data_IF_811864294831
#
_entry.id   IF_811864294831
#
_cell.length_a   1.000
_cell.length_b   1.000
_cell.length_c   1.000
_cell.angle_alpha   90.00
_cell.angle_beta   90.00
_cell.angle_gamma   90.00
#
_symmetry.space_group_name_H-M   'P 1'
#
loop_
_entity.id
_entity.type
_entity.pdbx_description
1 polymer ?
#
# COMPACT_ATOMS: atom_id res chain seq x y z
N UNK A 1 48.52 -19.88 47.14
CA UNK A 1 46.80 -20.15 45.89
C UNK A 1 46.25 -19.59 46.83
N UNK A 2 45.47 -18.71 46.20
CA UNK A 2 45.29 -18.10 44.80
C UNK A 2 45.19 -16.92 44.39
N UNK A 3 45.25 -16.43 43.47
CA UNK A 3 45.40 -15.36 43.11
C UNK A 3 44.44 -14.26 43.03
N UNK A 4 45.01 -13.18 42.59
CA UNK A 4 43.84 -11.50 42.45
C UNK A 4 43.86 -11.72 40.73
N UNK A 5 42.40 -11.72 40.09
CA UNK A 5 42.08 -11.26 38.86
C UNK A 5 40.62 -9.48 38.56
N UNK A 6 41.06 -8.66 38.19
CA UNK A 6 40.66 -7.38 38.23
C UNK A 6 39.70 -7.63 37.51
N UNK A 7 38.56 -7.10 37.92
CA UNK A 7 37.34 -6.02 37.31
C UNK A 7 36.63 -6.50 36.49
N UNK A 8 35.51 -7.54 36.41
CA UNK A 8 34.80 -7.35 35.02
C UNK A 8 33.47 -6.68 35.59
N UNK A 9 33.39 -5.19 34.93
CA UNK A 9 32.41 -4.53 34.71
C UNK A 9 31.20 -5.55 33.69
N UNK A 10 30.26 -5.55 34.18
CA UNK A 10 29.11 -6.13 33.58
C UNK A 10 29.02 -5.26 32.01
N UNK A 11 29.21 -5.97 31.31
CA UNK A 11 29.07 -5.47 29.81
C UNK A 11 27.15 -5.07 29.52
N UNK A 12 27.14 -4.28 30.38
CA UNK A 12 25.21 -3.55 29.15
C UNK A 12 25.47 -3.88 27.92
N UNK A 13 25.39 -4.92 27.35
CA UNK A 13 24.42 -5.35 26.33
C UNK A 13 23.37 -4.71 26.16
N UNK A 14 23.13 -3.46 25.63
CA UNK A 14 22.20 -2.69 24.77
C UNK A 14 22.01 -3.88 23.81
N UNK A 15 21.19 -4.83 24.53
CA UNK A 15 20.20 -5.20 23.28
C UNK A 15 18.97 -4.50 22.88
N UNK A 16 19.03 -3.43 22.14
CA UNK A 16 18.10 -2.94 20.93
C UNK A 16 16.60 -3.49 21.19
N UNK A 17 15.97 -2.83 21.74
CA UNK A 17 14.45 -3.35 22.55
C UNK A 17 13.84 -2.31 21.53
N UNK A 18 13.91 -1.81 20.19
CA UNK A 18 12.93 -0.71 19.81
C UNK A 18 12.65 -1.29 18.27
N UNK A 19 11.65 -2.89 18.12
CA UNK A 19 10.40 -3.14 17.56
C UNK A 19 9.46 -3.99 18.12
N UNK A 20 8.75 -3.63 19.04
CA UNK A 20 7.78 -4.43 19.35
C UNK A 20 6.56 -4.61 18.82
N UNK A 21 6.86 -4.83 17.39
CA UNK A 21 5.05 -4.98 16.90
C UNK A 21 5.48 -6.60 16.78
N UNK A 22 5.30 -7.81 17.70
CA UNK A 22 5.25 -8.67 17.50
C UNK A 22 4.52 -9.15 15.96
N UNK A 23 5.13 -10.39 15.32
CA UNK A 23 5.02 -10.84 14.33
C UNK A 23 3.62 -11.59 14.67
N UNK A 24 3.11 -12.08 15.82
CA UNK A 24 1.48 -12.62 15.93
C UNK A 24 0.27 -11.70 16.15
N UNK A 25 0.67 -10.24 16.19
CA UNK A 25 -0.39 -9.01 16.59
C UNK A 25 -0.55 -9.18 14.55
N UNK A 26 0.90 -9.02 14.04
CA UNK A 26 0.44 -8.78 12.71
C UNK A 26 -0.56 -9.65 12.05
N UNK A 27 0.29 -10.70 12.00
CA UNK A 27 -1.06 -12.16 11.45
C UNK A 27 -2.39 -12.18 11.57
N UNK A 28 -2.60 -11.74 13.14
CA UNK A 28 -4.02 -11.84 13.50
C UNK A 28 -5.25 -10.39 12.78
N UNK A 29 -4.32 -9.51 12.38
CA UNK A 29 -5.02 -8.19 11.80
C UNK A 29 -5.22 -9.19 9.97
N UNK A 30 -4.31 -9.77 9.56
CA UNK A 30 -4.15 -10.39 8.44
C UNK A 30 -5.39 -11.08 8.03
N UNK A 31 -5.22 -12.02 9.15
CA UNK A 31 -6.63 -12.95 8.66
C UNK A 31 -8.23 -12.30 9.15
N UNK A 32 -8.35 -11.67 9.61
CA UNK A 32 -10.21 -10.89 9.37
C UNK A 32 -9.91 -10.39 8.04
N UNK A 33 -8.85 -9.65 7.10
CA UNK A 33 -9.58 -9.51 5.91
C UNK A 33 -9.47 -10.49 4.61
N UNK A 34 -8.60 -11.46 4.87
CA UNK A 34 -8.64 -13.03 3.91
C UNK A 34 -10.09 -13.54 4.20
N UNK A 35 -10.33 -14.00 4.88
CA UNK A 35 -11.54 -14.89 5.70
C UNK A 35 -12.52 -14.54 5.04
N UNK A 36 -12.88 -12.49 5.42
CA UNK A 36 -13.76 -11.69 4.53
C UNK A 36 -14.00 -12.00 3.40
N UNK A 37 -13.13 -11.78 2.39
CA UNK A 37 -12.80 -11.95 1.01
C UNK A 37 -13.32 -13.49 0.48
N UNK A 38 -12.61 -14.22 1.30
CA UNK A 38 -13.16 -15.78 0.83
C UNK A 38 -14.63 -16.06 1.16
N UNK A 39 -14.97 -15.54 1.84
CA UNK A 39 -16.77 -15.44 2.32
C UNK A 39 -17.12 -14.54 1.44
N UNK A 40 -16.70 -14.00 0.76
CA UNK A 40 -17.80 -12.47 -0.29
C UNK A 40 -17.42 -13.27 -1.89
N UNK A 41 -16.26 -14.16 -2.13
CA UNK A 41 -16.23 -14.68 -3.23
C UNK A 41 -17.16 -15.96 -3.08
N UNK A 42 -17.21 -16.70 -2.46
CA UNK A 42 -18.24 -17.49 -2.35
C UNK A 42 -19.62 -17.39 -2.20
N UNK A 43 -20.29 -16.65 -1.49
CA UNK A 43 -21.54 -16.16 -1.60
C UNK A 43 -21.75 -15.27 -2.54
N UNK A 44 -20.98 -14.37 -3.19
CA UNK A 44 -21.45 -12.93 -4.02
C UNK A 44 -21.25 -14.02 -5.46
N UNK A 45 -19.90 -15.03 -5.65
CA UNK A 45 -19.20 -15.28 -7.25
C UNK A 45 -19.96 -17.09 -7.65
N UNK A 46 -19.60 -17.27 -6.46
CA UNK A 46 -20.27 -18.86 -6.44
C UNK A 46 -18.92 -19.83 -6.49
N UNK A 47 -17.76 -19.00 -6.64
CA UNK A 47 -16.56 -19.88 -6.70
C UNK A 47 -16.17 -20.33 -5.62
N UNK A 48 -15.11 -21.22 -5.15
CA UNK A 48 -14.35 -22.14 -4.29
C UNK A 48 -13.19 -20.86 -4.00
N UNK A 49 -13.32 -20.22 -3.33
CA UNK A 49 -11.65 -19.39 -3.16
C UNK A 49 -10.33 -20.14 -3.33
N UNK A 50 -10.50 -21.57 -2.89
CA UNK A 50 -9.47 -22.11 -2.90
C UNK A 50 -9.09 -22.82 -4.27
N UNK A 51 -10.01 -22.46 -5.65
CA UNK A 51 -9.52 -22.94 -6.76
C UNK A 51 -9.08 -21.92 -7.61
N UNK A 52 -7.52 -21.58 -7.64
CA UNK A 52 -6.68 -20.99 -8.26
C UNK A 52 -7.23 -20.26 -10.06
N UNK A 53 -7.44 -21.62 -10.70
CA UNK A 53 -7.57 -21.94 -11.89
C UNK A 53 -9.13 -20.99 -11.79
N UNK A 54 -9.84 -21.46 -11.47
CA UNK A 54 -11.75 -20.63 -11.28
C UNK A 54 -11.89 -19.07 -11.34
N UNK A 55 -10.44 -19.29 -10.14
CA UNK A 55 -10.43 -17.76 -9.75
C UNK A 55 -10.00 -16.59 -11.03
N UNK A 56 -8.69 -17.12 -11.31
CA UNK A 56 -7.88 -16.40 -12.47
C UNK A 56 -8.50 -16.51 -13.65
N UNK A 57 -9.47 -17.26 -14.25
CA UNK A 57 -10.40 -18.00 -15.22
C UNK A 57 -11.66 -16.83 -15.32
N UNK A 58 -12.42 -16.55 -13.94
CA UNK A 58 -13.58 -15.38 -13.70
C UNK A 58 -12.70 -14.33 -13.71
N UNK A 59 -11.33 -13.86 -13.17
CA UNK A 59 -10.58 -12.80 -13.22
C UNK A 59 -10.77 -12.15 -14.70
N UNK A 60 -9.82 -12.86 -15.56
CA UNK A 60 -9.57 -12.88 -17.15
C UNK A 60 -10.87 -12.69 -17.49
N UNK A 61 -12.07 -13.23 -17.42
CA UNK A 61 -13.26 -13.02 -18.01
C UNK A 61 -14.04 -11.67 -17.61
N UNK A 62 -14.19 -11.34 -16.28
CA UNK A 62 -14.00 -10.23 -16.03
C UNK A 62 -13.39 -8.83 -16.74
N UNK A 63 -12.07 -8.75 -16.51
CA UNK A 63 -11.28 -7.85 -16.93
C UNK A 63 -11.73 -7.55 -18.88
N UNK A 64 -11.86 -8.44 -19.59
CA UNK A 64 -12.71 -8.69 -20.94
C UNK A 64 -13.52 -7.81 -20.99
N UNK A 65 -14.64 -8.17 -19.76
CA UNK A 65 -16.07 -7.50 -19.94
C UNK A 65 -15.63 -6.13 -19.63
N UNK A 66 -14.88 -5.72 -18.45
CA UNK A 66 -14.64 -4.35 -18.06
C UNK A 66 -14.03 -3.82 -19.10
N UNK A 67 -12.78 -4.43 -20.04
CA UNK A 67 -12.63 -3.20 -20.97
C UNK A 67 -13.24 -2.84 -22.40
N UNK A 68 -14.23 -3.98 -22.55
CA UNK A 68 -15.07 -3.71 -23.52
C UNK A 68 -16.03 -2.80 -23.04
N UNK A 69 -16.37 -2.46 -22.04
CA UNK A 69 -17.65 -1.34 -21.56
C UNK A 69 -16.43 0.18 -21.35
N UNK A 70 -15.37 0.12 -20.75
CA UNK A 70 -14.53 1.02 -20.23
C UNK A 70 -13.72 2.04 -21.11
N UNK A 71 -13.52 1.41 -21.96
CA UNK A 71 -12.24 1.78 -22.65
C UNK A 71 -13.43 2.67 -24.46
N UNK A 72 -14.22 2.09 -24.68
CA UNK A 72 -14.97 2.85 -25.24
C UNK A 72 -15.47 4.56 -24.78
N UNK A 73 -15.63 4.44 -23.70
CA UNK A 73 -16.19 5.54 -22.42
C UNK A 73 -14.84 6.31 -22.20
N UNK A 74 -14.06 5.86 -22.22
CA UNK A 74 -12.98 6.60 -21.61
C UNK A 74 -12.69 8.12 -20.98
N UNK A 75 -12.80 8.63 -21.99
CA UNK A 75 -13.17 10.40 -21.78
C UNK A 75 -14.17 10.67 -20.57
N UNK A 76 -15.39 9.92 -20.32
CA UNK A 76 -16.18 10.69 -19.99
C UNK A 76 -15.70 9.77 -18.22
N UNK A 77 -15.16 8.21 -18.32
CA UNK A 77 -14.96 7.85 -17.12
C UNK A 77 -13.51 8.52 -16.24
N UNK A 78 -12.73 8.69 -17.24
CA UNK A 78 -11.58 9.62 -16.61
C UNK A 78 -12.04 11.19 -16.23
N UNK A 79 -12.74 12.07 -16.57
CA UNK A 79 -13.09 12.89 -15.99
C UNK A 79 -14.27 12.45 -14.96
N UNK A 80 -14.98 11.92 -14.52
CA UNK A 80 -15.85 11.02 -13.59
C UNK A 80 -14.57 10.58 -13.03
N UNK A 81 -13.48 10.12 -12.43
CA UNK A 81 -12.69 9.64 -12.30
C UNK A 81 -11.80 11.05 -11.13
N UNK A 82 -11.33 11.62 -11.95
CA UNK A 82 -11.14 13.02 -11.51
C UNK A 82 -12.04 13.51 -10.27
N UNK A 83 -12.99 13.63 -10.74
CA UNK A 83 -14.71 15.00 -10.25
C UNK A 83 -14.40 13.61 -9.24
N UNK A 84 -14.47 12.73 -8.50
CA UNK A 84 -14.92 11.91 -7.76
C UNK A 84 -13.87 11.81 -6.42
N UNK A 85 -12.48 11.85 -7.23
CA UNK A 85 -11.37 11.53 -6.50
C UNK A 85 -11.02 12.89 -5.83
N UNK A 86 -11.45 14.18 -6.72
CA UNK A 86 -11.32 15.29 -5.86
C UNK A 86 -12.66 15.64 -4.94
N UNK A 87 -13.63 15.25 -5.01
CA UNK A 87 -14.91 15.68 -4.13
C UNK A 87 -14.18 15.03 -2.93
N UNK A 88 -14.07 13.58 -2.81
CA UNK A 88 -13.73 12.60 -1.92
C UNK A 88 -12.43 13.59 -1.29
N UNK A 89 -11.09 13.81 -1.71
CA UNK A 89 -9.95 14.35 -1.32
C UNK A 89 -9.94 15.76 -0.50
N UNK A 90 -11.47 16.65 -0.72
CA UNK A 90 -10.83 17.86 -0.52
C UNK A 90 -9.82 18.60 -1.40
N UNK A 91 -9.80 18.31 -2.54
CA UNK A 91 -8.68 18.11 -3.34
C UNK A 91 -9.04 19.37 -4.47
N UNK A 92 -7.89 20.84 -4.03
CA UNK A 92 -8.16 21.59 -4.89
C UNK A 92 -7.88 21.92 -6.54
N UNK A 93 -9.21 22.92 -6.99
CA UNK A 93 -8.33 22.79 -8.88
C UNK A 93 -7.72 23.57 -8.89
N UNK A 94 -7.39 24.56 -8.31
CA UNK A 94 -6.38 25.37 -8.62
C UNK A 94 -4.75 24.87 -7.55
N UNK A 95 -3.85 24.92 -8.78
CA UNK A 95 -2.99 24.59 -7.96
C UNK A 95 -2.14 22.99 -8.24
N UNK A 96 -3.31 22.05 -9.02
CA UNK A 96 -3.17 20.57 -8.82
C UNK A 96 -3.74 20.32 -10.31
N UNK A 97 -2.72 20.08 -11.15
CA UNK A 97 -3.18 19.29 -12.55
C UNK A 97 -2.71 17.87 -12.20
N UNK A 98 -4.63 16.96 -12.77
CA UNK A 98 -4.78 15.36 -13.09
C UNK A 98 -4.98 15.47 -14.82
N UNK A 99 -3.77 14.71 -14.68
CA UNK A 99 -3.93 13.32 -15.63
C UNK A 99 -4.44 12.14 -15.45
N UNK A 100 -5.29 12.08 -16.16
CA UNK A 100 -6.40 10.09 -15.71
C UNK A 100 -6.05 9.83 -17.13
N UNK A 101 -6.07 8.55 -17.30
CA UNK A 101 -5.61 7.36 -18.32
C UNK A 101 -6.31 6.02 -18.36
N UNK A 102 -7.30 5.61 -19.29
CA UNK A 102 -7.71 4.77 -19.11
C UNK A 102 -6.97 3.57 -20.45
N UNK A 103 -6.27 2.57 -19.96
CA UNK A 103 -5.41 2.12 -21.13
C UNK A 103 -6.19 0.64 -21.26
N UNK A 104 -5.45 0.04 -22.23
CA UNK A 104 -5.66 -1.56 -22.27
C UNK A 104 -4.52 -1.97 -21.47
N UNK A 105 -4.99 -3.64 -21.13
CA UNK A 105 -3.88 -4.42 -19.89
C UNK A 105 -3.26 -4.35 -20.95
N UNK A 106 -1.42 -4.48 -20.15
CA UNK A 106 -0.68 -4.21 -21.10
C UNK A 106 -0.01 -3.43 -21.41
N UNK A 107 -0.89 -2.36 -21.58
CA UNK A 107 -0.58 -0.47 -22.12
C UNK A 107 -0.60 0.11 -21.07
N UNK A 108 -0.55 0.10 -19.66
CA UNK A 108 -0.08 0.75 -18.58
C UNK A 108 1.41 0.88 -18.44
N UNK A 109 2.25 2.51 -18.90
CA UNK A 109 3.28 2.66 -19.04
C UNK A 109 3.56 2.69 -17.64
N UNK A 110 5.51 2.31 -17.97
CA UNK A 110 6.18 3.06 -16.75
C UNK A 110 6.36 4.22 -16.50
N UNK A 111 6.39 4.77 -14.95
CA UNK A 111 6.16 6.33 -15.12
C UNK A 111 7.69 5.86 -14.03
N UNK A 112 8.02 7.33 -13.68
CA UNK A 112 9.40 7.80 -12.74
C UNK A 112 8.38 7.55 -11.04
N UNK A 113 9.50 6.76 -10.32
CA UNK A 113 9.22 6.32 -9.35
C UNK A 113 9.48 4.41 -9.08
N UNK A 114 9.73 4.01 -10.09
CA UNK A 114 10.11 2.45 -10.46
C UNK A 114 11.61 2.42 -9.75
N UNK A 115 12.10 2.90 -8.40
CA UNK A 115 13.61 3.21 -8.25
C UNK A 115 13.93 1.68 -8.22
N UNK A 116 14.85 1.32 -9.32
CA UNK A 116 15.62 0.36 -8.79
C UNK A 116 16.14 0.03 -7.40
N UNK A 117 16.37 -1.33 -6.50
CA UNK A 117 17.00 -0.89 -5.40
C UNK A 117 18.31 -0.44 -5.70
N UNK A 118 19.00 0.35 -4.96
CA UNK A 118 20.85 0.70 -4.99
C UNK A 118 21.34 -0.97 -4.99
N UNK A 119 21.87 -0.69 -6.04
CA UNK A 119 23.03 -2.02 -6.57
C UNK A 119 24.43 -2.13 -4.89
N UNK A 120 24.49 -0.94 -4.38
CA UNK A 120 25.19 -1.31 -3.43
C UNK A 120 24.45 -0.93 -1.71
N UNK A 121 24.70 -1.31 -0.60
CA UNK A 121 24.12 -1.31 1.09
C UNK A 121 24.66 0.02 1.07
N UNK A 122 24.45 1.16 1.01
CA UNK A 122 24.57 2.23 1.93
C UNK A 122 24.13 2.29 3.57
N UNK A 123 24.70 3.52 4.03
CA UNK A 123 24.60 3.34 5.39
C UNK A 123 23.46 4.75 5.72
N UNK A 124 22.46 4.36 5.59
CA UNK A 124 21.56 4.98 6.31
C UNK A 124 20.62 5.29 8.13
N UNK A 125 21.94 4.62 8.06
CA UNK A 125 21.79 4.94 9.73
C UNK A 125 21.37 5.99 10.54
N UNK A 126 21.73 7.44 9.81
CA UNK A 126 21.57 8.46 10.21
C UNK A 126 20.39 9.10 9.89
N UNK A 127 19.33 8.18 9.09
CA UNK A 127 18.07 8.47 8.47
C UNK A 127 16.94 7.62 8.46
N UNK A 128 17.49 6.34 9.53
CA UNK A 128 16.63 5.46 9.52
C UNK A 128 15.44 5.60 9.82
N UNK A 129 15.11 6.68 11.01
CA UNK A 129 13.85 6.90 11.46
C UNK A 129 12.89 7.69 10.56
N UNK A 130 13.22 8.45 9.09
CA UNK A 130 12.78 9.36 8.65
C UNK A 130 12.47 7.72 7.27
N UNK A 131 13.27 7.00 6.86
CA UNK A 131 12.93 5.91 5.80
C UNK A 131 11.84 5.05 6.59
N UNK A 132 11.98 4.69 8.25
CA UNK A 132 10.87 4.47 8.82
C UNK A 132 9.22 4.70 8.55
N UNK A 133 9.46 6.03 8.75
CA UNK A 133 8.43 6.80 8.55
C UNK A 133 7.73 6.93 7.15
N UNK A 134 8.58 7.25 6.44
CA UNK A 134 8.13 6.91 4.92
C UNK A 134 7.38 5.80 4.54
N UNK A 135 7.76 4.60 4.85
CA UNK A 135 7.39 3.25 4.67
C UNK A 135 6.03 3.65 5.33
N UNK A 136 5.76 4.15 6.46
CA UNK A 136 4.54 3.35 6.90
C UNK A 136 3.11 4.58 6.68
N UNK A 137 3.99 5.95 6.30
CA UNK A 137 2.75 7.04 5.06
C UNK A 137 2.59 6.10 3.98
N UNK A 138 3.31 5.45 2.93
CA UNK A 138 3.22 4.53 2.21
C UNK A 138 1.88 3.35 2.25
N UNK A 139 2.45 2.55 3.73
CA UNK A 139 1.18 1.78 4.39
C UNK A 139 0.21 2.73 4.01
N UNK A 140 -0.59 3.70 5.23
CA UNK A 140 -1.10 4.21 4.65
C UNK A 140 -1.87 5.20 3.49
N UNK A 141 -1.23 5.33 2.43
CA UNK A 141 -1.36 5.55 1.32
C UNK A 141 -2.04 4.46 0.39
N UNK A 142 -1.59 3.16 0.61
CA UNK A 142 -2.00 2.23 -0.24
C UNK A 142 -3.06 1.72 0.85
N UNK A 143 -3.50 2.03 1.95
CA UNK A 143 -4.88 1.80 2.72
C UNK A 143 -5.70 2.54 2.68
N UNK A 144 -5.54 3.82 2.15
CA UNK A 144 -6.38 4.58 2.08
C UNK A 144 -7.27 5.23 0.58
N UNK A 145 -6.08 4.15 -0.26
CA UNK A 145 -6.05 3.98 -1.62
C UNK A 145 -7.24 2.76 -1.79
N UNK A 146 -7.98 2.00 -0.89
CA UNK A 146 -8.51 1.39 -1.27
C UNK A 146 -9.81 1.71 -1.26
N UNK A 147 -10.51 2.94 -0.89
CA UNK A 147 -11.95 3.69 -0.85
C UNK A 147 -11.62 4.07 -2.48
N UNK A 148 -10.33 4.60 -3.02
CA UNK A 148 -10.93 4.61 -4.38
C UNK A 148 -11.57 3.79 -5.25
N UNK A 149 -10.94 2.26 -5.10
CA UNK A 149 -11.77 1.21 -5.52
C UNK A 149 -13.05 1.19 -5.60
N UNK A 150 -13.80 1.70 -4.76
CA UNK A 150 -15.23 1.31 -4.32
C UNK A 150 -16.15 2.75 -4.79
N UNK A 151 -15.12 4.01 -5.07
CA UNK A 151 -15.77 5.68 -5.68
C UNK A 151 -16.91 5.29 -6.61
N UNK A 152 -16.79 4.04 -7.65
CA UNK A 152 -17.93 3.70 -8.69
C UNK A 152 -18.97 3.76 -8.35
N UNK A 153 -18.68 3.13 -6.96
CA UNK A 153 -20.57 3.57 -6.52
C UNK A 153 -21.22 4.59 -6.30
N UNK A 154 -20.60 5.63 -6.23
CA UNK A 154 -21.46 7.18 -6.05
C UNK A 154 -20.67 7.82 -7.81
N UNK A 155 -20.30 7.17 -8.56
CA UNK A 155 -20.42 7.16 -10.01
C UNK A 155 -22.06 7.89 -10.63
N UNK A 156 -22.31 8.51 -11.63
CA UNK A 156 -23.73 8.76 -12.05
C UNK A 156 -24.22 7.49 -12.68
N UNK A 157 -25.75 6.98 -12.88
CA UNK A 157 -26.06 6.18 -13.65
C UNK A 157 -25.62 5.81 -15.28
N UNK A 158 -25.46 7.45 -15.93
CA UNK A 158 -25.29 7.75 -16.92
C UNK A 158 -23.49 6.67 -17.22
N UNK A 159 -22.93 6.95 -16.18
CA UNK A 159 -21.25 6.61 -16.41
C UNK A 159 -20.86 5.14 -16.26
N UNK A 160 -21.66 4.40 -15.72
CA UNK A 160 -21.88 3.04 -14.95
C UNK A 160 -22.67 2.46 -15.93
N UNK A 161 -22.89 1.42 -17.09
CA UNK A 161 -23.74 1.12 -17.59
C UNK A 161 -24.37 -0.51 -16.61
N UNK A 162 -25.55 -0.61 -16.79
CA UNK A 162 -26.29 -1.81 -15.77
C UNK A 162 -25.20 -3.39 -15.60
N UNK A 163 -25.45 -3.90 -14.56
CA UNK A 163 -23.64 -4.79 -14.74
C UNK A 163 -22.56 -4.55 -14.45
N UNK A 164 -22.42 -3.32 -14.69
CA UNK A 164 -20.75 -3.22 -14.90
C UNK A 164 -20.09 -3.18 -13.41
N UNK A 165 -21.01 -2.23 -12.36
CA UNK A 165 -20.64 -2.43 -10.77
C UNK A 165 -20.11 -3.91 -10.39
N UNK A 166 -21.12 -4.82 -10.52
CA UNK A 166 -20.67 -6.14 -10.31
C UNK A 166 -19.32 -6.71 -10.86
N UNK A 167 -19.40 -6.77 -11.99
CA UNK A 167 -17.68 -6.47 -12.53
C UNK A 167 -16.99 -6.14 -11.80
N UNK A 168 -16.69 -4.78 -11.17
CA UNK A 168 -16.04 -4.10 -10.88
C UNK A 168 -15.92 -4.71 -9.13
N UNK A 169 -16.89 -5.04 -8.85
CA UNK A 169 -16.56 -5.76 -7.20
C UNK A 169 -16.00 -7.05 -7.94
N UNK A 170 -16.13 -7.84 -8.45
CA UNK A 170 -15.85 -9.09 -9.02
C UNK A 170 -13.86 -9.21 -9.13
N UNK A 171 -13.96 -8.00 -10.11
CA UNK A 171 -12.19 -7.83 -10.08
C UNK A 171 -11.68 -7.63 -9.27
N UNK A 172 -12.09 -6.37 -7.61
CA UNK A 172 -11.60 -6.30 -6.70
C UNK A 172 -11.38 -7.07 -5.70
N UNK A 173 -12.45 -8.02 -5.52
CA UNK A 173 -12.70 -9.09 -4.82
C UNK A 173 -11.62 -10.66 -4.99
N UNK A 174 -12.00 -10.68 -6.56
CA UNK A 174 -10.33 -11.59 -6.98
C UNK A 174 -9.03 -10.86 -6.75
N UNK A 175 -9.08 -9.74 -6.88
CA UNK A 175 -7.73 -8.86 -7.22
C UNK A 175 -6.58 -9.07 -5.61
N UNK A 176 -7.81 -8.37 -4.83
CA UNK A 176 -7.44 -8.81 -3.50
C UNK A 176 -7.28 -10.00 -2.84
N UNK A 177 -7.68 -10.86 -3.03
CA UNK A 177 -7.96 -12.62 -2.36
C UNK A 177 -6.72 -13.13 -3.47
N UNK A 178 -6.42 -12.95 -4.62
CA UNK A 178 -5.09 -13.45 -5.32
C UNK A 178 -3.75 -13.46 -4.77
N UNK A 179 -3.64 -11.89 -3.26
CA UNK A 179 -2.71 -11.72 -3.09
C UNK A 179 -1.78 -12.59 -1.92
N UNK A 180 -3.41 -13.09 -1.40
CA UNK A 180 -3.45 -14.17 0.16
C UNK A 180 -2.91 -15.73 -0.67
N UNK A 181 -3.60 -15.75 -1.63
CA UNK A 181 -3.48 -16.93 -2.22
C UNK A 181 -1.73 -17.88 -2.38
N UNK A 182 -1.47 -16.17 -3.13
CA UNK A 182 -0.22 -16.64 -3.50
C UNK A 182 1.03 -16.57 -2.83
N UNK A 183 0.50 -15.95 -1.87
CA UNK A 183 1.53 -16.11 -0.38
C UNK A 183 1.29 -17.10 0.38
N UNK A 184 -0.12 -17.71 0.39
CA UNK A 184 -0.37 -18.91 0.97
C UNK A 184 0.61 -20.25 -0.02
N UNK A 185 0.50 -20.44 -1.09
CA UNK A 185 1.01 -20.92 -2.07
C UNK A 185 2.59 -20.91 -2.66
N UNK A 186 3.03 -19.77 -2.42
CA UNK A 186 4.71 -19.42 -2.26
C UNK A 186 5.11 -20.46 -0.87
N UNK A 187 4.76 -20.17 0.29
CA UNK A 187 5.17 -20.67 1.71
C UNK A 187 4.39 -21.90 2.05
N UNK A 188 3.48 -23.13 0.88
CA UNK A 188 3.56 -24.19 0.82
C UNK A 188 4.03 -24.62 0.16
N UNK A 189 4.61 -24.09 -0.84
CA UNK A 189 5.88 -24.68 -1.76
C UNK A 189 7.36 -24.64 -1.17
N UNK A 190 7.41 -23.56 -0.33
CA UNK A 190 8.51 -23.40 0.49
C UNK A 190 9.09 -24.97 1.74
N UNK A 191 7.37 -25.22 1.93
CA UNK A 191 7.29 -25.68 3.31
C UNK A 191 7.34 -27.64 2.70
N UNK A 192 7.33 -27.30 1.12
CA UNK A 192 6.88 -29.13 0.86
C UNK A 192 8.27 -29.27 0.28
N UNK A 193 8.87 -28.30 0.20
CA UNK A 193 10.77 -28.28 0.22
C UNK A 193 11.39 -28.70 1.40
N UNK A 194 10.89 -28.40 2.53
CA UNK A 194 11.74 -28.19 4.05
C UNK A 194 12.17 -29.97 4.38
N UNK A 195 12.01 -30.76 3.72
CA UNK A 195 12.97 -32.35 4.02
C UNK A 195 14.29 -32.00 3.68
N UNK A 196 14.71 -30.75 2.96
CA UNK A 196 16.24 -30.88 2.55
C UNK A 196 16.67 -30.46 3.72
N UNK A 197 18.43 -30.99 4.06
CA UNK A 197 19.27 -30.57 5.37
C UNK A 197 19.37 -28.73 5.33
N UNK A 198 19.55 -28.42 6.66
CA UNK A 198 19.63 -27.02 6.44
C UNK A 198 20.66 -26.38 6.69
N UNK A 199 22.04 -27.00 6.15
CA UNK A 199 23.09 -26.45 6.50
C UNK A 199 23.99 -26.03 4.97
N UNK A 200 23.85 -26.29 4.39
CA UNK A 200 24.41 -25.36 2.66
C UNK A 200 23.93 -24.06 2.51
N UNK A 201 25.60 -23.34 2.45
CA UNK A 201 25.34 -21.95 2.38
C UNK A 201 24.71 -21.38 1.20
N UNK A 202 24.67 -22.39 0.05
CA UNK A 202 23.96 -21.97 -1.02
C UNK A 202 22.30 -21.90 -0.37
N UNK A 203 22.13 -23.16 0.47
CA UNK A 203 20.31 -22.80 0.42
C UNK A 203 20.18 -21.76 1.91
N UNK A 204 21.37 -21.30 2.77
CA UNK A 204 20.87 -20.03 3.26
C UNK A 204 21.04 -18.70 2.45
N UNK A 205 21.62 -18.52 1.37
CA UNK A 205 21.36 -17.46 0.03
C UNK A 205 20.15 -17.60 -0.41
N UNK A 206 19.72 -19.18 -0.57
CA UNK A 206 18.38 -19.17 -1.61
C UNK A 206 17.05 -19.04 0.07
N UNK A 207 16.97 -19.34 1.12
CA UNK A 207 16.19 -18.94 1.89
C UNK A 207 15.90 -17.47 2.20
N UNK A 208 16.85 -16.45 2.08
CA UNK A 208 16.62 -15.22 1.70
C UNK A 208 15.96 -15.35 0.26
N UNK A 209 16.54 -15.76 -0.53
CA UNK A 209 16.07 -15.46 -2.27
C UNK A 209 14.16 -15.99 -1.99
N UNK A 210 13.61 -17.16 -1.29
CA UNK A 210 12.62 -18.09 -1.51
C UNK A 210 11.73 -18.05 -0.18
N UNK A 211 12.44 -17.63 0.75
CA UNK A 211 11.50 -17.16 1.87
C UNK A 211 10.27 -16.38 0.50
N UNK A 212 9.36 -16.78 1.49
CA UNK A 212 8.00 -16.28 0.28
C UNK A 212 7.92 -14.85 -0.29
N UNK A 213 8.60 -13.85 0.82
CA UNK A 213 8.78 -12.61 0.93
C UNK A 213 9.84 -12.27 -0.40
N UNK A 214 10.94 -13.06 -0.87
CA UNK A 214 11.72 -12.87 -1.82
C UNK A 214 11.24 -13.08 -3.35
N UNK A 215 11.01 -13.99 -3.26
CA UNK A 215 9.87 -14.44 -4.26
C UNK A 215 8.59 -14.01 -4.75
N UNK A 216 7.95 -12.89 -4.01
CA UNK A 216 6.48 -12.15 -4.27
C UNK A 216 7.43 -11.05 -5.28
N UNK A 217 8.34 -10.80 -4.82
CA UNK A 217 9.32 -9.31 -4.65
C UNK A 217 9.49 -9.51 -6.33
N UNK A 218 10.00 -11.12 -6.54
CA UNK A 218 10.78 -11.41 -8.11
C UNK A 218 9.52 -11.54 -9.02
N UNK A 219 8.27 -12.42 -8.59
CA UNK A 219 7.06 -12.45 -9.93
C UNK A 219 6.41 -11.23 -9.58
N UNK A 220 6.24 -10.03 -8.70
CA UNK A 220 5.96 -8.63 -9.19
C UNK A 220 6.68 -7.69 -9.78
N UNK A 221 8.07 -7.88 -9.56
CA UNK A 221 9.06 -7.24 -10.37
C UNK A 221 9.27 -8.00 -12.06
N UNK A 222 8.88 -9.41 -12.03
CA UNK A 222 8.89 -9.53 -13.33
C UNK A 222 7.42 -8.90 -13.92
N UNK A 223 6.72 -9.09 -13.67
CA UNK A 223 5.19 -8.86 -13.87
C UNK A 223 4.97 -7.21 -14.09
N UNK A 224 5.93 -6.38 -13.66
CA UNK A 224 6.03 -4.99 -13.83
C UNK A 224 7.03 -4.83 -14.95
N UNK A 225 8.03 -5.59 -15.09
CA UNK A 225 9.44 -6.11 -16.24
C UNK A 225 8.76 -6.48 -17.44
N UNK A 226 7.54 -6.99 -17.29
CA UNK A 226 6.85 -7.62 -18.94
C UNK A 226 5.48 -6.69 -18.99
N UNK A 227 5.27 -6.03 -18.40
CA UNK A 227 3.83 -5.08 -18.67
C UNK A 227 2.29 -5.41 -17.45
N UNK A 228 2.59 -6.55 -16.96
CA UNK A 228 1.71 -7.07 -16.30
C UNK A 228 0.98 -5.92 -14.83
N UNK A 229 0.72 -4.55 -15.13
CA UNK A 229 0.56 -3.55 -14.53
C UNK A 229 -1.32 -3.58 -14.54
N UNK A 230 -1.91 -3.46 -13.50
CA UNK A 230 -3.62 -2.82 -13.37
C UNK A 230 -3.46 -1.20 -13.17
N UNK A 231 -2.28 -0.84 -12.90
CA UNK A 231 -2.51 0.51 -12.71
C UNK A 231 -0.68 1.16 -12.26
N UNK A 232 -1.22 2.58 -12.37
CA UNK A 232 0.01 3.24 -11.96
C UNK A 232 -0.46 5.15 -11.72
N UNK A 233 0.27 5.56 -11.01
CA UNK A 233 0.32 6.95 -10.61
C UNK A 233 1.98 7.12 -9.98
N UNK A 234 2.17 8.74 -10.76
CA UNK A 234 3.17 9.77 -10.27
C UNK A 234 2.09 11.18 -9.58
N UNK A 235 3.62 11.24 -9.30
CA UNK A 235 3.41 12.96 -8.96
C UNK A 235 4.11 13.65 -9.25
N UNK A 236 4.32 14.59 -9.71
CA UNK A 236 5.75 15.57 -10.49
C UNK A 236 5.25 16.75 -9.72
N UNK A 237 6.32 17.12 -8.81
CA UNK A 237 6.29 18.68 -7.71
C UNK A 237 7.23 19.81 -8.64
N UNK A 238 8.03 19.49 -9.77
CA UNK A 238 8.78 20.37 -10.68
C UNK A 238 8.36 21.72 -11.65
N UNK A 239 6.95 21.38 -11.70
CA UNK A 239 5.75 22.02 -12.48
C UNK A 239 6.00 23.36 -11.63
N UNK A 240 4.95 24.54 -12.11
CA UNK A 240 4.26 25.50 -11.01
C UNK A 240 3.22 24.82 -10.59
N UNK A 241 2.38 24.16 -10.66
CA UNK A 241 1.45 23.12 -9.89
C UNK A 241 1.45 21.45 -9.88
N UNK A 242 1.71 21.41 -8.61
CA UNK A 242 1.51 19.72 -9.13
C UNK A 242 0.72 18.71 -9.64
N UNK A 243 1.44 18.09 -10.30
CA UNK A 243 1.08 17.37 -11.44
C UNK A 243 0.69 15.75 -11.22
N UNK A 244 -0.59 15.29 -10.85
CA UNK A 244 -0.54 13.67 -11.00
C UNK A 244 -1.18 13.39 -12.26
N UNK A 245 -0.07 12.13 -12.42
CA UNK A 245 -0.42 10.99 -13.84
C UNK A 245 -1.26 9.86 -13.14
N UNK A 246 -2.17 9.60 -13.58
CA UNK A 246 -2.37 8.39 -13.08
C UNK A 246 -3.26 7.26 -14.59
N UNK A 247 -2.91 6.29 -14.63
CA UNK A 247 -3.29 5.48 -15.64
C UNK A 247 -3.90 3.93 -14.68
N UNK A 248 -4.86 3.31 -15.40
CA UNK A 248 -5.56 2.41 -15.04
C UNK A 248 -6.08 1.54 -16.02
N UNK A 249 -6.22 -0.16 -15.99
CA UNK A 249 -7.26 -0.55 -17.21
C UNK A 249 -8.52 -1.12 -17.10
N UNK A 250 -9.04 -0.07 -16.21
CA UNK A 250 -10.36 -0.23 -15.59
C UNK A 250 -10.77 1.21 -14.51
N UNK A 251 -12.05 1.72 -14.96
CA UNK A 251 -12.67 3.11 -14.17
C UNK A 251 -12.19 3.12 -12.63
N UNK A 252 -12.48 1.67 -11.80
CA UNK A 252 -11.83 1.59 -10.57
C UNK A 252 -10.55 1.55 -10.03
N UNK A 253 -9.72 1.17 -10.83
CA UNK A 253 -8.11 1.02 -10.76
C UNK A 253 -7.92 2.42 -11.04
N UNK A 254 -7.86 3.07 -12.34
CA UNK A 254 -8.18 4.53 -12.23
C UNK A 254 -8.71 5.41 -11.42
N UNK A 255 -9.72 5.12 -10.27
CA UNK A 255 -10.14 5.85 -9.09
C UNK A 255 -9.01 5.55 -8.41
N UNK A 256 -8.60 4.31 -7.75
CA UNK A 256 -7.60 3.90 -7.14
C UNK A 256 -6.35 4.63 -7.16
N UNK A 257 -5.65 4.48 -8.39
CA UNK A 257 -4.51 5.70 -8.42
C UNK A 257 -4.60 6.56 -8.18
N UNK A 258 -5.75 7.61 -8.66
CA UNK A 258 -5.91 8.81 -8.28
C UNK A 258 -6.12 9.36 -7.29
N UNK A 259 -6.44 8.59 -6.37
CA UNK A 259 -7.06 8.44 -4.56
C UNK A 259 -5.12 8.33 -4.20
N UNK A 260 -4.64 7.73 -4.71
CA UNK A 260 -3.05 7.15 -4.42
C UNK A 260 -2.39 8.59 -4.35
N UNK A 261 -2.49 8.97 -6.30
CA UNK A 261 -1.57 10.59 -6.12
C UNK A 261 -2.40 11.37 -5.07
N UNK A 262 -3.42 11.69 -5.24
CA UNK A 262 -3.82 12.65 -3.92
C UNK A 262 -3.80 12.38 -2.94
N UNK A 263 -3.55 11.12 -2.32
CA UNK A 263 -2.93 11.17 -0.73
C UNK A 263 -1.06 11.40 -0.27
N UNK A 264 -0.37 11.23 -1.49
CA UNK A 264 1.31 11.34 -1.91
C UNK A 264 1.22 12.96 -1.39
N UNK A 265 0.00 13.69 -2.69
CA UNK A 265 0.24 15.09 -2.61
C UNK A 265 0.13 15.67 -0.87
N UNK A 266 -0.48 15.01 -0.46
CA UNK A 266 -0.71 14.65 1.01
C UNK A 266 0.26 14.71 2.25
N UNK A 267 1.00 13.81 1.57
CA UNK A 267 2.05 13.15 2.46
C UNK A 267 3.43 13.81 1.78
N UNK A 268 2.95 14.53 1.00
CA UNK A 268 4.59 15.30 0.69
C UNK A 268 4.99 16.35 1.84
N UNK A 269 3.79 16.78 2.09
CA UNK A 269 3.74 17.57 4.29
C UNK A 269 5.02 16.80 4.92
N UNK A 270 4.95 15.85 4.90
CA UNK A 270 6.16 14.50 5.62
C UNK A 270 7.10 14.43 5.23
N UNK A 271 7.48 14.86 4.12
CA UNK A 271 8.77 14.55 3.65
C UNK A 271 10.09 15.61 4.15
N UNK A 272 11.31 15.10 4.28
CA UNK A 272 12.46 16.18 4.91
C UNK A 272 12.40 17.36 4.44
N UNK A 273 13.08 18.73 4.39
CA UNK A 273 13.19 19.33 4.28
C UNK A 273 14.40 19.72 3.23
N UNK A 274 15.95 19.09 3.91
CA UNK A 274 16.36 19.03 3.30
C UNK A 274 16.52 18.05 1.45
N UNK A 275 17.00 18.40 0.32
CA UNK A 275 16.77 17.82 -0.92
C UNK A 275 17.21 16.70 -0.92
N UNK A 276 18.94 16.66 -0.18
CA UNK A 276 19.44 14.96 -0.27
C UNK A 276 19.02 14.19 0.64
N UNK A 277 18.62 14.62 1.63
CA UNK A 277 17.89 13.67 2.70
C UNK A 277 16.84 12.29 2.24
N UNK A 278 16.08 13.82 1.75
CA UNK A 278 14.61 13.62 1.28
C UNK A 278 15.01 12.11 -0.62
N UNK A 279 15.86 12.93 -1.17
CA UNK A 279 16.23 11.62 -2.23
C UNK A 279 16.55 10.66 -1.58
N UNK A 280 17.38 10.35 -0.37
CA UNK A 280 17.83 9.49 0.09
C UNK A 280 16.47 8.52 0.86
N UNK A 281 15.50 9.25 1.34
CA UNK A 281 14.49 8.38 1.97
C UNK A 281 13.52 7.85 0.72
N UNK A 282 13.08 8.40 -0.22
CA UNK A 282 12.36 8.34 -1.10
C UNK A 282 12.94 6.91 -1.78
N UNK A 283 14.02 7.05 -2.13
CA UNK A 283 14.92 5.61 -2.57
C UNK A 283 15.00 4.33 -1.79
N UNK A 284 15.07 4.87 -0.34
CA UNK A 284 14.97 3.46 0.56
C UNK A 284 13.85 2.91 0.79
N UNK A 285 12.91 3.87 0.98
CA UNK A 285 11.32 3.64 1.14
C UNK A 285 10.81 3.17 0.06
N UNK A 286 10.78 3.49 -1.39
CA UNK A 286 10.04 2.97 -2.68
C UNK A 286 11.26 1.99 -2.84
N UNK A 287 10.62 0.68 -2.75
CA UNK A 287 10.94 -0.76 -2.98
C UNK A 287 9.85 -1.44 -3.76
N UNK A 288 9.78 -2.44 -4.70
CA UNK A 288 8.61 -3.15 -5.07
C UNK A 288 8.72 -4.19 -4.14
N UNK A 289 9.51 -5.01 -2.69
CA UNK A 289 9.18 -5.19 -1.70
C UNK A 289 8.56 -5.02 -0.59
N UNK A 290 8.13 -3.78 -0.47
CA UNK A 290 8.18 -2.88 0.28
C UNK A 290 6.59 -2.46 0.02
N UNK A 291 5.85 -2.18 -1.20
CA UNK A 291 4.77 -2.06 -1.77
C UNK A 291 3.47 -3.38 -1.28
N UNK A 292 4.42 -4.97 -1.70
CA UNK A 292 3.21 -5.65 -0.95
C UNK A 292 3.28 -5.48 0.25
N UNK A 293 3.95 -5.30 1.06
CA UNK A 293 4.02 -5.26 2.88
C UNK A 293 3.19 -3.76 2.79
N UNK A 294 2.99 -2.72 2.38
CA UNK A 294 2.18 -1.16 2.55
C UNK A 294 0.69 -2.22 1.73
N UNK A 295 0.51 -2.89 1.08
CA UNK A 295 -0.97 -3.49 0.96
C UNK A 295 -1.53 -3.80 1.94
N UNK A 296 -0.55 -5.05 2.92
CA UNK A 296 -1.27 -6.21 3.81
C UNK A 296 -1.51 -4.92 5.47
N UNK A 297 -0.15 -3.96 5.74
CA UNK A 297 -0.61 -3.07 6.99
C UNK A 297 -1.42 -2.18 6.53
N UNK A 298 -1.01 -1.54 5.01
CA UNK A 298 -1.89 -0.19 5.22
C UNK A 298 -3.54 0.11 5.73
N UNK A 299 -4.26 -1.00 5.18
CA UNK A 299 -5.81 -1.45 5.19
C UNK A 299 -5.46 -1.00 6.92
N UNK A 300 -5.47 -2.05 7.61
CA UNK A 300 -5.45 -2.01 9.37
C UNK A 300 -5.03 -0.57 9.71
N UNK A 301 -3.99 -0.07 9.96
CA UNK A 301 -3.89 1.26 10.11
C UNK A 301 -4.73 2.17 9.32
N UNK A 302 -5.08 2.62 8.25
CA UNK A 302 -5.93 3.22 7.86
C UNK A 302 -7.11 3.11 8.23
N UNK A 303 -7.89 1.96 8.97
CA UNK A 303 -9.14 1.45 9.32
C UNK A 303 -9.08 2.12 10.34
N UNK A 304 -8.30 1.82 11.58
CA UNK A 304 -7.83 2.46 12.98
C UNK A 304 -7.84 3.70 13.05
N UNK A 305 -7.16 4.78 12.08
CA UNK A 305 -7.10 5.81 11.82
C UNK A 305 -8.57 6.60 11.69
N UNK A 306 -9.01 6.02 10.40
CA UNK A 306 -10.56 6.35 10.39
C UNK A 306 -11.44 6.38 11.75
N UNK A 307 -11.48 5.46 12.58
CA UNK A 307 -12.02 5.17 13.89
C UNK A 307 -11.95 5.96 14.34
N UNK A 308 -10.75 6.84 14.71
CA UNK A 308 -10.48 8.00 15.83
C UNK A 308 -10.93 9.09 15.20
N UNK A 309 -11.58 9.18 14.24
CA UNK A 309 -12.02 10.40 13.50
C UNK A 309 -13.92 10.43 13.61
N UNK A 310 -14.32 11.45 13.95
CA UNK A 310 -15.92 11.30 14.34
C UNK A 310 -16.85 10.99 12.98
N UNK A 311 -17.95 10.53 13.04
CA UNK A 311 -18.50 10.72 11.47
C UNK A 311 -19.40 12.33 10.92
N UNK A 312 -19.14 13.21 11.93
CA UNK A 312 -19.09 14.30 11.66
C UNK A 312 -17.82 14.80 11.07
N UNK A 313 -16.88 14.42 11.60
CA UNK A 313 -15.23 14.49 11.56
C UNK A 313 -15.01 14.20 9.56
N UNK A 314 -16.00 12.95 8.85
CA UNK A 314 -15.71 12.60 7.96
C UNK A 314 -14.79 13.44 6.56
N UNK A 315 -15.39 14.69 5.89
CA UNK A 315 -14.78 15.87 5.44
C UNK A 315 -13.07 16.30 6.13
N UNK A 316 -12.86 15.94 7.21
CA UNK A 316 -11.55 16.16 8.14
C UNK A 316 -10.50 15.74 7.80
N UNK A 317 -10.59 14.14 7.02
CA UNK A 317 -9.42 12.91 6.99
C UNK A 317 -8.61 13.72 6.19
N UNK A 318 -8.96 14.27 5.47
CA UNK A 318 -7.45 14.48 4.28
C UNK A 318 -6.62 15.43 5.26
N UNK A 319 -6.72 16.36 5.91
CA UNK A 319 -6.39 17.45 6.69
C UNK A 319 -5.45 16.72 8.25
N UNK A 320 -6.24 15.72 8.76
CA UNK A 320 -6.18 14.63 9.87
C UNK A 320 -4.73 14.14 9.40
N UNK A 321 -4.80 13.08 8.14
CA UNK A 321 -3.97 12.70 7.28
C UNK A 321 -3.01 13.68 7.14
N UNK A 322 -3.34 15.29 6.83
CA UNK A 322 -1.64 16.10 6.61
C UNK A 322 -0.93 16.55 7.96
N UNK A 323 -1.79 16.45 9.23
CA UNK A 323 -1.52 16.91 10.02
C UNK A 323 -0.28 15.71 10.93
N UNK A 324 -0.79 14.31 10.89
CA UNK A 324 -0.21 13.25 10.73
C UNK A 324 1.07 12.95 10.14
N UNK A 325 1.23 13.56 9.10
CA UNK A 325 2.28 12.98 8.43
C UNK A 325 3.56 14.07 8.36
N UNK A 326 2.66 15.49 8.84
CA UNK A 326 4.02 16.70 9.85
C UNK A 326 4.91 16.12 10.46
N UNK A 327 4.28 15.65 11.40
CA UNK A 327 5.39 14.90 12.38
C UNK A 327 6.35 14.93 12.57
N UNK A 328 7.31 15.09 13.25
CA UNK A 328 8.74 14.69 13.38
C UNK A 328 8.83 12.88 13.85
N UNK A 329 9.58 12.05 12.90
CA UNK A 329 9.31 10.91 13.02
C UNK A 329 9.68 10.15 14.55
N UNK A 330 10.17 10.40 15.28
CA UNK A 330 10.00 10.11 16.81
C UNK A 330 8.13 10.23 17.13
N UNK A 331 7.66 11.54 16.82
CA UNK A 331 6.49 11.82 17.38
C UNK A 331 5.34 10.94 16.49
N UNK A 332 5.77 10.80 15.01
CA UNK A 332 4.78 9.72 14.22
C UNK A 332 4.49 8.38 14.47
N UNK A 333 6.56 7.61 15.05
CA UNK A 333 6.27 6.32 15.46
C UNK A 333 5.53 6.13 16.71
N UNK A 334 5.62 7.62 18.28
CA UNK A 334 4.42 7.28 19.09
C UNK A 334 3.15 6.92 19.05
N UNK A 335 2.53 7.74 17.40
CA UNK A 335 1.34 7.86 17.42
C UNK A 335 1.15 6.62 16.57
N UNK A 336 1.74 6.12 15.75
CA UNK A 336 1.71 4.51 15.18
C UNK A 336 1.79 3.63 15.88
N UNK A 337 2.19 3.67 17.14
CA UNK A 337 2.66 2.32 18.24
C UNK A 337 1.11 2.65 18.99
N UNK A 338 0.72 3.96 19.19
CA UNK A 338 -0.40 4.25 19.75
C UNK A 338 -1.71 3.53 18.95
N UNK A 339 -1.77 3.86 17.94
CA UNK A 339 -2.96 3.38 16.63
C UNK A 339 -2.81 1.70 16.64
N UNK A 340 -1.85 1.32 16.80
CA UNK A 340 -1.77 -0.23 16.22
C UNK A 340 -2.48 -1.07 17.52
N UNK A 341 -1.77 -0.50 18.61
CA UNK A 341 -2.33 -1.24 20.14
C UNK A 341 -3.51 -0.35 20.68
N UNK A 342 -4.76 -0.14 19.69
CA UNK A 342 -5.60 0.85 20.72
C UNK A 342 -5.67 1.14 21.41
N UNK A 343 -4.46 2.46 22.11
CA UNK A 343 -5.03 2.91 22.52
C UNK A 343 -4.83 4.23 22.89
N UNK A 344 -5.79 4.25 24.08
CA UNK A 344 -6.83 5.14 24.09
C UNK A 344 -6.09 6.99 23.63
N UNK A 345 -4.63 7.34 24.05
CA UNK A 345 -4.15 8.54 23.68
C UNK A 345 -3.78 8.64 21.81
N UNK A 346 -4.26 7.45 21.55
CA UNK A 346 -4.27 7.99 19.80
C UNK A 346 -5.39 9.02 19.59
N UNK A 347 -6.45 8.65 20.15
CA UNK A 347 -7.57 9.51 19.89
C UNK A 347 -7.09 10.98 20.55
N UNK A 348 -6.61 10.81 21.53
CA UNK A 348 -6.05 12.50 22.21
C UNK A 348 -5.42 12.65 21.09
N UNK A 349 -4.50 12.39 20.81
CA UNK A 349 -3.77 12.72 19.72
C UNK A 349 -4.26 13.18 18.44
N UNK A 350 -5.35 12.70 17.84
CA UNK A 350 -6.08 13.24 16.64
C UNK A 350 -6.53 14.52 16.95
N UNK A 351 -7.48 14.43 18.18
CA UNK A 351 -8.46 15.55 19.06
C UNK A 351 -7.74 16.28 18.86
N UNK A 352 -6.41 16.40 19.32
CA UNK A 352 -5.28 17.95 19.96
C UNK A 352 -4.98 18.46 18.99
N UNK A 353 -4.73 17.69 17.52
CA UNK A 353 -4.58 17.91 16.30
C UNK A 353 -5.73 19.17 15.51
N UNK A 354 -7.12 18.54 15.82
CA UNK A 354 -8.60 19.39 15.32
C UNK A 354 -8.84 20.53 15.90
N UNK A 355 -7.94 20.83 17.03
CA UNK A 355 -8.42 21.72 17.51
C UNK A 355 -7.01 22.74 18.08
N UNK A 356 -5.98 22.57 16.80
CA UNK A 356 -5.13 23.22 16.66
C UNK A 356 -5.66 23.86 15.28
N UNK A 357 -5.95 23.81 13.90
CA UNK A 357 -6.46 23.87 13.57
C UNK A 357 -7.41 25.41 13.96
#
# INVERSE_FOLDING_TARGET
MPDQEPGRTPSHRLTDDRSHLTNETFKGLIAVSKEGLERSIREELGINPKNPIELSATLMRVMREISAHDLPRARSLESAAERLVREDLVMPKEGVVVEAHLASFGEVPRIAGDAAEPEEPEDVSAIAGEISKRRLINALIQGGARKGQYLYHLAEPTETAPGIREKYRAFWLINDYEYFLFQDLLEGAVLERADIPPQDPVIQGLEGLLGGRGLMKEIMALGDQIGLRAGKVSVDYSGEFAKIVAYGISFPVLCHELYKGGLELIAAHGLPEDPIIREKVLEHADGIGEEGRSLQLGISLWEKLNKLISAEGVGLRPYVFEQIVRLPHERFHAFIDKLVTDHPDAKETVDALLRAS
#
